data_IF_306573985893
#
_entry.id   IF_306573985893
#
_cell.length_a   1.000
_cell.length_b   1.000
_cell.length_c   1.000
_cell.angle_alpha   90.00
_cell.angle_beta   90.00
_cell.angle_gamma   90.00
#
_symmetry.space_group_name_H-M   'P 1'
#
loop_
_entity.id
_entity.type
_entity.pdbx_description
1 polymer ?
#
# COMPACT_ATOMS: atom_id res chain seq x y z
N UNK A 1 -10.62 -9.08 -4.61
CA UNK A 1 -9.19 -10.15 -3.32
C UNK A 1 -8.61 -11.09 -4.33
N UNK A 2 -9.00 -12.41 -4.66
CA UNK A 2 -8.66 -13.47 -5.33
C UNK A 2 -7.96 -12.56 -7.00
N UNK A 3 -8.59 -11.99 -7.82
CA UNK A 3 -7.71 -11.36 -8.89
C UNK A 3 -6.16 -10.43 -8.58
N UNK A 4 -6.57 -9.46 -7.72
CA UNK A 4 -5.57 -8.96 -6.96
C UNK A 4 -4.39 -9.43 -6.56
N UNK A 5 -4.51 -10.69 -5.36
CA UNK A 5 -3.73 -11.78 -5.25
C UNK A 5 -2.97 -12.43 -6.24
N UNK A 6 -3.87 -12.55 -7.09
CA UNK A 6 -3.10 -13.93 -8.50
C UNK A 6 -2.28 -12.51 -9.04
N UNK A 7 -3.01 -11.53 -9.42
CA UNK A 7 -1.58 -10.45 -10.00
C UNK A 7 -0.55 -9.84 -9.49
N UNK A 8 -0.64 -9.65 -8.03
CA UNK A 8 0.35 -9.87 -7.48
C UNK A 8 1.54 -10.34 -7.69
N UNK A 9 0.70 -12.20 -7.49
CA UNK A 9 1.96 -13.24 -7.18
C UNK A 9 2.71 -13.66 -8.48
N UNK A 10 2.08 -13.04 -10.36
CA UNK A 10 2.14 -13.32 -11.32
C UNK A 10 3.33 -12.20 -11.20
N UNK A 11 3.02 -10.61 -10.93
CA UNK A 11 3.57 -9.96 -10.86
C UNK A 11 5.09 -9.97 -10.51
N UNK A 12 4.94 -10.43 -9.24
CA UNK A 12 6.19 -11.06 -8.51
C UNK A 12 6.84 -11.70 -8.42
N UNK A 13 6.53 -12.84 -9.69
CA UNK A 13 7.21 -13.97 -10.03
C UNK A 13 7.95 -13.37 -11.77
N UNK A 14 7.10 -12.63 -12.39
CA UNK A 14 8.21 -12.00 -13.65
C UNK A 14 9.05 -10.84 -12.94
N UNK A 15 9.09 -9.97 -11.68
CA UNK A 15 10.28 -9.71 -11.66
C UNK A 15 11.63 -10.53 -10.47
N UNK A 16 10.86 -11.50 -9.81
CA UNK A 16 11.94 -12.60 -9.31
C UNK A 16 12.68 -13.15 -10.72
N UNK A 17 12.19 -13.58 -11.41
CA UNK A 17 12.67 -14.45 -12.64
C UNK A 17 13.65 -13.49 -14.09
N UNK A 18 13.18 -12.35 -13.61
CA UNK A 18 13.37 -11.46 -15.49
C UNK A 18 14.10 -10.46 -14.73
N UNK A 19 13.88 -9.31 -13.30
CA UNK A 19 14.19 -8.53 -12.65
C UNK A 19 15.29 -8.06 -12.03
N UNK A 20 16.04 -9.31 -11.78
CA UNK A 20 17.26 -8.92 -11.41
C UNK A 20 17.30 -8.57 -9.51
N UNK A 21 15.23 -8.02 -9.19
CA UNK A 21 15.38 -8.09 -8.32
C UNK A 21 14.80 -8.39 -7.50
N UNK A 22 14.63 -9.39 -5.99
CA UNK A 22 14.15 -10.29 -5.14
C UNK A 22 12.93 -8.56 -4.32
N UNK A 23 11.84 -7.84 -4.93
CA UNK A 23 11.09 -7.21 -4.57
C UNK A 23 9.62 -7.70 -4.96
N UNK A 24 8.67 -8.42 -3.69
CA UNK A 24 7.94 -8.35 -4.07
C UNK A 24 7.21 -7.32 -4.17
N UNK A 25 6.37 -7.44 -5.32
CA UNK A 25 5.10 -6.46 -6.06
C UNK A 25 3.92 -6.70 -5.55
N UNK A 26 3.19 -5.50 -4.59
CA UNK A 26 1.91 -5.67 -4.14
C UNK A 26 1.03 -3.94 -4.77
N UNK A 27 -0.12 -4.21 -4.84
CA UNK A 27 -0.84 -2.63 -5.46
C UNK A 27 -0.28 -2.07 -3.93
N UNK A 28 -0.08 -0.91 -4.05
CA UNK A 28 0.18 0.21 -2.80
C UNK A 28 -1.41 -0.04 -1.77
N UNK A 29 -1.95 -0.15 -1.06
CA UNK A 29 -3.51 -0.37 0.01
C UNK A 29 -4.19 1.57 -0.38
N UNK A 30 -3.12 2.49 -0.32
CA UNK A 30 -3.42 3.60 -0.82
C UNK A 30 -4.26 3.77 -2.29
N UNK A 31 -3.49 3.25 -3.45
CA UNK A 31 -4.24 3.36 -4.52
C UNK A 31 -5.89 2.70 -4.83
N UNK A 32 -5.87 1.56 -4.07
CA UNK A 32 -7.22 0.89 -3.73
C UNK A 32 -8.08 1.64 -3.73
N UNK A 33 -7.81 2.74 -2.25
CA UNK A 33 -8.90 3.64 -1.17
C UNK A 33 -9.07 4.46 -2.61
N UNK A 34 -8.16 5.20 -3.34
CA UNK A 34 -7.83 6.25 -4.62
C UNK A 34 -8.75 5.81 -5.49
N UNK A 35 -9.09 4.72 -5.98
CA UNK A 35 -9.81 4.12 -6.88
C UNK A 35 -10.85 3.65 -6.92
N UNK A 36 -11.20 2.99 -5.53
CA UNK A 36 -12.53 2.77 -5.04
C UNK A 36 -13.26 4.46 -4.33
N UNK A 37 -12.67 5.23 -3.57
CA UNK A 37 -13.63 6.77 -3.77
C UNK A 37 -13.37 7.52 -4.19
N UNK A 38 -12.01 7.98 -4.97
CA UNK A 38 -11.64 9.15 -5.85
C UNK A 38 -12.59 8.49 -6.74
N UNK A 39 -12.22 7.59 -7.71
CA UNK A 39 -12.31 6.85 -9.24
C UNK A 39 -13.62 7.39 -9.35
N UNK A 40 -14.62 5.67 -8.47
CA UNK A 40 -15.48 5.02 -8.85
C UNK A 40 -16.59 5.97 -7.79
N UNK A 41 -16.59 6.25 -6.74
CA UNK A 41 -17.60 7.32 -6.05
C UNK A 41 -17.75 8.62 -6.17
N UNK A 42 -16.68 9.69 -6.19
CA UNK A 42 -16.44 10.91 -7.00
C UNK A 42 -16.99 11.48 -8.39
N UNK A 43 -15.96 10.45 -9.11
CA UNK A 43 -16.49 10.52 -10.80
C UNK A 43 -17.65 9.89 -11.11
N UNK A 44 -18.47 9.00 -10.09
CA UNK A 44 -19.53 8.51 -10.67
C UNK A 44 -19.64 7.33 -11.87
N UNK A 45 -18.27 6.81 -12.03
CA UNK A 45 -17.79 6.05 -12.99
C UNK A 45 -17.83 4.63 -12.59
N UNK A 46 -18.63 3.72 -13.35
CA UNK A 46 -18.76 2.38 -13.18
C UNK A 46 -17.28 1.87 -12.83
N UNK A 47 -17.43 0.93 -12.28
CA UNK A 47 -16.46 0.06 -11.82
C UNK A 47 -15.33 -0.98 -13.21
N UNK A 48 -16.40 -1.39 -14.00
CA UNK A 48 -15.98 -2.03 -15.26
C UNK A 48 -15.28 -0.95 -15.92
N UNK A 49 -16.03 0.40 -16.40
CA UNK A 49 -14.57 1.60 -17.07
C UNK A 49 -13.98 1.95 -16.44
N UNK A 50 -13.92 2.10 -14.49
CA UNK A 50 -11.86 2.30 -13.86
C UNK A 50 -11.23 1.42 -14.33
N UNK A 51 -11.88 -0.15 -14.64
CA UNK A 51 -10.76 -1.39 -14.56
C UNK A 51 -10.13 -0.91 -15.44
N UNK A 52 -11.20 -0.52 -16.93
CA UNK A 52 -10.58 -0.14 -18.49
C UNK A 52 -9.71 0.85 -18.60
N UNK A 53 -9.85 1.59 -17.93
CA UNK A 53 -8.77 3.28 -17.95
C UNK A 53 -8.16 2.65 -17.46
N UNK A 54 -7.76 1.62 -16.43
CA UNK A 54 -6.68 1.38 -15.39
C UNK A 54 -5.50 0.56 -16.70
N UNK A 55 -6.51 -0.12 -16.94
CA UNK A 55 -5.66 -1.09 -18.40
C UNK A 55 -4.77 -0.49 -19.07
N UNK A 56 -5.52 0.43 -19.50
CA UNK A 56 -5.24 1.69 -21.08
C UNK A 56 -4.25 1.86 -19.84
N UNK A 57 -3.85 2.61 -19.03
CA UNK A 57 -2.77 3.58 -18.61
C UNK A 57 -1.80 2.68 -17.63
N UNK A 58 -2.29 1.40 -17.62
CA UNK A 58 -0.82 0.15 -17.56
C UNK A 58 -0.47 -0.19 -18.95
N UNK A 59 -1.16 -0.02 -19.98
CA UNK A 59 -0.66 -0.67 -21.36
C UNK A 59 0.63 0.73 -21.69
N UNK A 60 -0.08 1.98 -21.58
CA UNK A 60 0.49 2.81 -22.27
C UNK A 60 1.76 3.21 -21.37
N UNK A 61 1.66 2.78 -19.84
CA UNK A 61 3.08 2.97 -18.50
C UNK A 61 4.19 1.70 -19.18
N UNK A 62 3.73 0.59 -19.58
CA UNK A 62 4.65 -0.21 -20.24
C UNK A 62 5.36 0.35 -21.49
N UNK A 63 4.65 0.66 -22.57
CA UNK A 63 4.85 1.42 -23.42
C UNK A 63 6.29 2.28 -23.37
N UNK A 64 6.04 3.61 -22.73
CA UNK A 64 6.60 4.48 -22.19
C UNK A 64 8.14 4.17 -21.51
N UNK A 65 7.68 2.66 -20.58
CA UNK A 65 9.02 2.34 -20.22
C UNK A 65 9.33 1.73 -20.85
N UNK A 66 9.27 0.55 -21.96
CA UNK A 66 10.18 0.07 -22.82
C UNK A 66 10.86 1.37 -24.10
N UNK A 67 10.06 2.87 -24.16
CA UNK A 67 10.89 3.69 -24.96
C UNK A 67 11.90 4.09 -23.94
N UNK A 68 12.09 3.74 -22.68
CA UNK A 68 13.26 3.93 -21.65
C UNK A 68 12.29 5.53 -21.13
N UNK A 69 11.14 6.25 -21.45
CA UNK A 69 11.10 7.54 -21.49
C UNK A 69 11.00 7.77 -19.62
N UNK A 70 10.32 6.56 -18.44
CA UNK A 70 10.03 6.59 -17.42
C UNK A 70 11.52 6.67 -16.67
N UNK A 71 12.64 6.01 -16.93
CA UNK A 71 14.03 6.28 -16.55
C UNK A 71 14.27 7.62 -16.70
N UNK A 72 14.43 7.92 -18.09
CA UNK A 72 14.71 9.59 -18.23
C UNK A 72 14.14 11.04 -17.23
N UNK A 73 12.64 10.65 -16.98
CA UNK A 73 11.90 11.36 -15.98
C UNK A 73 12.52 11.00 -14.77
N UNK A 74 12.67 9.94 -14.20
CA UNK A 74 13.27 10.11 -13.02
C UNK A 74 14.47 10.44 -12.83
N UNK A 75 15.71 10.38 -13.41
CA UNK A 75 17.09 10.89 -13.86
C UNK A 75 17.46 12.19 -13.84
N UNK A 76 16.10 12.48 -15.09
CA UNK A 76 16.42 13.89 -15.39
C UNK A 76 15.32 15.14 -14.47
N UNK A 77 13.95 14.82 -14.31
CA UNK A 77 12.87 15.16 -13.72
C UNK A 77 12.83 15.20 -12.31
N UNK A 78 13.07 14.35 -11.51
CA UNK A 78 12.99 13.98 -10.17
C UNK A 78 14.40 14.58 -9.64
N UNK A 79 14.17 15.23 -8.62
CA UNK A 79 15.28 15.69 -7.53
C UNK A 79 15.36 14.32 -6.28
N UNK A 80 16.29 14.03 -6.08
CA UNK A 80 16.78 13.02 -4.96
C UNK A 80 15.84 13.18 -3.75
N UNK A 81 16.03 14.61 -3.35
CA UNK A 81 14.81 14.98 -1.93
C UNK A 81 13.21 15.23 -2.22
N UNK A 82 13.18 14.85 -3.68
CA UNK A 82 11.22 14.44 -3.79
C UNK A 82 11.53 13.22 -4.15
N UNK A 83 12.12 12.27 -4.08
CA UNK A 83 12.15 10.94 -4.17
C UNK A 83 11.84 10.20 -2.91
N UNK A 84 12.88 11.11 -1.65
CA UNK A 84 12.95 10.35 -0.80
C UNK A 84 11.83 11.21 0.13
N UNK A 85 11.33 12.33 -0.09
CA UNK A 85 10.28 12.55 0.32
C UNK A 85 8.81 11.95 -0.48
N UNK A 86 9.06 11.29 -1.20
CA UNK A 86 7.74 10.77 -1.87
C UNK A 86 7.51 9.14 -0.99
N UNK A 87 8.85 8.78 -0.83
CA UNK A 87 8.94 6.98 -0.38
C UNK A 87 8.59 7.52 1.51
N UNK A 88 8.87 8.50 2.13
CA UNK A 88 8.43 8.86 3.30
C UNK A 88 6.81 9.44 3.44
N UNK A 89 6.03 10.00 2.68
CA UNK A 89 4.51 9.78 2.61
C UNK A 89 4.43 8.74 2.37
N UNK A 90 4.39 7.91 1.64
CA UNK A 90 3.79 6.13 1.50
C UNK A 90 4.13 5.64 2.43
N UNK A 91 5.02 5.95 3.34
CA UNK A 91 5.28 5.37 4.73
C UNK A 91 3.90 5.83 5.53
N UNK A 92 4.51 6.96 5.75
CA UNK A 92 3.44 7.75 6.81
C UNK A 92 2.12 7.30 6.55
N UNK A 93 1.38 7.41 5.46
CA UNK A 93 -0.18 7.36 4.70
C UNK A 93 -0.23 5.66 4.96
N UNK A 94 0.57 4.83 4.91
CA UNK A 94 0.51 2.93 4.78
C UNK A 94 0.33 3.08 6.55
N UNK A 95 1.17 3.65 7.40
CA UNK A 95 0.94 3.71 8.84
C UNK A 95 -0.18 4.06 9.57
N UNK A 96 -1.07 5.28 8.91
CA UNK A 96 -2.20 5.89 9.29
C UNK A 96 -3.18 4.68 8.99
N UNK A 97 -3.37 4.21 7.72
CA UNK A 97 -4.11 3.04 7.28
C UNK A 97 -4.15 2.18 8.02
N UNK A 98 -2.80 1.55 8.07
CA UNK A 98 -2.86 0.29 9.65
C UNK A 98 -3.77 0.87 10.57
N UNK A 99 -3.11 1.89 11.23
CA UNK A 99 -3.91 2.52 12.42
C UNK A 99 -5.66 2.29 12.31
N UNK A 100 -5.84 2.79 11.30
CA UNK A 100 -7.47 2.64 10.74
C UNK A 100 -7.63 1.08 11.19
N UNK A 101 -7.23 0.45 10.49
CA UNK A 101 -7.30 -1.16 10.52
C UNK A 101 -7.29 -2.06 11.50
N UNK A 102 -6.78 -1.44 13.08
CA UNK A 102 -6.55 -1.90 13.98
C UNK A 102 -7.98 -1.40 14.88
N UNK A 103 -8.65 -0.22 14.36
CA UNK A 103 -9.66 0.39 15.22
C UNK A 103 -8.93 1.43 16.29
N UNK A 104 -7.60 1.63 16.03
CA UNK A 104 -6.89 2.77 16.91
C UNK A 104 -7.37 4.43 16.73
N UNK A 105 -7.48 4.08 15.47
CA UNK A 105 -8.15 5.32 14.00
C UNK A 105 -9.88 5.51 14.43
N UNK A 106 -10.30 6.20 14.49
CA UNK A 106 -11.42 6.38 14.10
C UNK A 106 -12.19 7.10 13.20
N UNK A 107 -12.89 7.43 11.67
CA UNK A 107 -13.29 8.32 11.41
C UNK A 107 -14.36 8.64 12.30
N UNK A 108 -14.33 10.35 12.83
CA UNK A 108 -15.43 10.91 13.10
C UNK A 108 -15.73 12.36 12.15
N UNK A 109 -16.36 12.55 12.01
CA UNK A 109 -17.47 13.84 11.00
C UNK A 109 -16.37 15.09 11.83
N UNK A 110 -16.42 15.31 12.91
CA UNK A 110 -15.61 16.96 13.60
C UNK A 110 -13.91 16.55 13.30
N UNK A 111 -12.96 15.76 13.31
CA UNK A 111 -11.95 15.61 13.37
C UNK A 111 -11.16 14.93 12.53
N UNK A 112 -11.79 14.18 11.71
CA UNK A 112 -11.44 13.26 10.48
C UNK A 112 -10.36 11.79 10.86
N UNK A 113 -10.11 12.25 12.26
CA UNK A 113 -9.35 10.97 13.36
C UNK A 113 -9.82 11.07 14.56
N UNK A 114 -10.64 10.54 15.36
CA UNK A 114 -10.50 9.89 16.69
C UNK A 114 -9.98 8.83 16.96
N UNK A 115 -9.59 8.87 18.55
CA UNK A 115 -9.23 7.70 19.24
C UNK A 115 -10.59 6.71 19.26
N UNK A 116 -9.98 5.42 18.98
CA UNK A 116 -11.32 4.42 18.41
C UNK A 116 -11.55 4.06 20.28
N UNK A 117 -12.46 3.31 20.33
CA UNK A 117 -13.00 3.26 21.82
C UNK A 117 -12.08 2.25 22.66
N UNK A 118 -11.68 2.74 23.90
CA UNK A 118 -10.44 1.85 24.56
C UNK A 118 -11.09 1.78 25.79
N UNK A 119 -11.95 1.41 25.62
CA UNK A 119 -13.73 -0.02 26.77
C UNK A 119 -12.36 -0.91 27.21
N UNK A 120 -12.42 -1.45 28.30
CA UNK A 120 -11.35 -3.17 28.44
C UNK A 120 -11.95 -4.17 27.71
N UNK A 121 -13.19 -3.43 27.16
CA UNK A 121 -14.41 -4.75 26.11
C UNK A 121 -14.11 -5.53 25.25
N UNK A 122 -12.97 -4.22 24.57
CA UNK A 122 -12.44 -4.20 23.17
C UNK A 122 -11.21 -4.89 22.63
N UNK A 123 -11.31 -6.55 23.21
CA UNK A 123 -10.26 -7.41 22.87
C UNK A 123 -9.53 -7.43 21.51
N UNK A 124 -10.09 -6.79 20.90
CA UNK A 124 -9.66 -6.80 19.37
C UNK A 124 -8.33 -5.87 19.59
N UNK A 125 -8.64 -4.71 19.99
CA UNK A 125 -7.56 -3.50 20.14
C UNK A 125 -6.49 -3.85 20.78
N UNK A 126 -6.77 -4.36 22.00
CA UNK A 126 -5.34 -4.81 22.69
C UNK A 126 -4.74 -5.95 21.75
N UNK A 127 -4.95 -6.58 20.93
CA UNK A 127 -4.85 -7.86 20.01
C UNK A 127 -3.66 -7.59 18.99
N UNK A 128 -4.19 -6.05 18.47
CA UNK A 128 -3.59 -5.46 17.44
C UNK A 128 -2.48 -4.81 17.74
N UNK A 129 -2.63 -4.17 18.81
CA UNK A 129 -1.28 -3.38 19.46
C UNK A 129 -0.55 -4.18 20.19
N UNK A 130 -0.84 -5.43 20.95
CA UNK A 130 0.37 -6.83 21.01
C UNK A 130 1.03 -7.06 19.78
N UNK A 131 0.35 -7.25 18.85
CA UNK A 131 0.75 -8.13 17.52
C UNK A 131 1.64 -6.86 16.93
N UNK A 132 1.37 -5.51 17.16
CA UNK A 132 1.92 -4.63 16.99
C UNK A 132 3.68 -4.20 17.19
N UNK A 133 3.72 -4.31 18.77
CA UNK A 133 4.82 -3.97 19.62
C UNK A 133 5.60 -5.65 19.40
N UNK A 134 4.59 -7.05 19.43
CA UNK A 134 6.06 -7.96 19.02
C UNK A 134 6.45 -7.38 17.72
N UNK A 135 5.94 -7.27 16.44
CA UNK A 135 6.13 -7.48 14.93
C UNK A 135 7.91 -6.76 15.40
N UNK A 136 7.03 -4.94 15.91
CA UNK A 136 8.15 -3.85 16.23
C UNK A 136 9.29 -4.70 16.96
N UNK A 137 9.44 -4.99 17.58
CA UNK A 137 10.18 -6.01 19.04
C UNK A 137 10.84 -6.61 17.88
N UNK A 138 10.55 -7.94 17.46
CA UNK A 138 10.90 -8.46 16.55
C UNK A 138 11.88 -8.41 15.40
N UNK A 139 11.25 -7.02 14.68
CA UNK A 139 12.10 -6.21 13.50
C UNK A 139 13.21 -5.77 14.38
N UNK A 140 13.32 -4.94 15.28
CA UNK A 140 14.51 -4.19 15.99
C UNK A 140 15.44 -5.60 16.46
N UNK A 141 14.67 -6.87 16.98
CA UNK A 141 15.80 -7.62 17.45
C UNK A 141 16.49 -8.54 16.35
N UNK A 142 16.27 -7.80 14.94
CA UNK A 142 17.04 -8.47 13.48
C UNK A 142 16.65 -9.97 13.51
N UNK A 143 15.57 -10.52 13.95
CA UNK A 143 14.77 -11.99 13.57
C UNK A 143 14.63 -11.88 11.75
N UNK A 144 15.73 -12.73 11.06
CA UNK A 144 15.04 -13.15 9.76
C UNK A 144 13.96 -13.90 9.79
N UNK A 145 12.69 -13.18 9.41
CA UNK A 145 11.14 -13.53 9.43
C UNK A 145 10.12 -13.35 10.51
N UNK A 146 10.48 -11.84 10.64
CA UNK A 146 9.81 -11.64 11.89
C UNK A 146 8.59 -11.20 11.25
N UNK A 147 8.47 -10.75 10.19
CA UNK A 147 7.14 -10.72 9.39
C UNK A 147 6.10 -11.76 9.19
N UNK A 148 6.79 -12.77 9.10
CA UNK A 148 6.20 -13.84 8.69
C UNK A 148 5.53 -14.95 9.99
N UNK A 149 5.93 -14.12 11.09
CA UNK A 149 5.79 -15.14 12.67
C UNK A 149 4.67 -14.17 12.86
N UNK A 150 4.37 -12.93 13.06
CA UNK A 150 3.76 -11.74 13.14
C UNK A 150 2.25 -11.65 12.52
N UNK A 151 2.13 -12.69 11.60
CA UNK A 151 0.69 -12.39 10.47
C UNK A 151 -0.04 -13.34 10.89
N UNK A 152 -0.15 -14.10 12.19
CA UNK A 152 -0.80 -15.08 12.97
C UNK A 152 -1.76 -14.10 13.82
#
# INVERSE_FOLDING_TARGET
MTATALSAAVGSLIVGLWGDAPLGLMPGMGLNAYFAFGICRAFHVSFDQAMSCCFVSGALLLLLTALGVCNWLVEKVLSDHLKKAITVAIGIFQALIGFQVMGLVVSSPDTLITLGDVSPSNTHLYLAIAGFLLISAMLVSRLHGALLVGIW
#
